data_IF_882923110748
#
_entry.id   IF_882923110748
#
_cell.length_a   1.000
_cell.length_b   1.000
_cell.length_c   1.000
_cell.angle_alpha   90.00
_cell.angle_beta   90.00
_cell.angle_gamma   90.00
#
_symmetry.space_group_name_H-M   'P 1'
#
loop_
_entity.id
_entity.type
_entity.pdbx_description
1 polymer ?
#
# COMPACT_ATOMS: atom_id res chain seq x y z
N UNK A 1 -0.10 39.27 24.59
CA UNK A 1 -0.03 38.33 23.93
C UNK A 1 -0.34 36.86 23.56
N UNK A 2 -1.48 36.46 22.66
CA UNK A 2 -1.88 35.48 22.67
C UNK A 2 -1.36 34.18 21.47
N UNK A 3 -0.35 33.50 22.00
CA UNK A 3 0.19 32.18 21.79
C UNK A 3 0.03 31.39 21.86
N UNK A 4 -1.79 30.75 21.53
CA UNK A 4 -2.06 29.48 21.63
C UNK A 4 -2.04 28.61 20.20
N UNK A 5 -0.68 27.97 21.07
CA UNK A 5 -0.46 26.69 20.14
C UNK A 5 -0.48 26.12 18.64
N UNK A 6 -0.31 26.46 17.39
CA UNK A 6 -0.94 26.58 16.53
C UNK A 6 -0.96 24.59 15.93
N UNK A 7 -0.52 23.91 16.83
CA UNK A 7 0.62 23.00 16.67
C UNK A 7 -0.83 21.41 15.93
N UNK A 8 -2.20 21.73 16.65
CA UNK A 8 -3.45 21.29 16.26
C UNK A 8 -3.91 20.54 14.55
N UNK A 9 -3.70 22.19 14.06
CA UNK A 9 -4.56 22.10 12.81
C UNK A 9 -2.93 21.57 11.87
N UNK A 10 -1.80 21.51 12.15
CA UNK A 10 -1.19 20.87 11.37
C UNK A 10 -0.83 19.78 11.39
N UNK A 11 -0.60 19.30 12.74
CA UNK A 11 -1.24 17.38 12.60
C UNK A 11 -2.03 16.61 11.80
N UNK A 12 -3.23 17.32 12.08
CA UNK A 12 -4.29 16.76 11.33
C UNK A 12 -4.17 16.57 9.56
N UNK A 13 -3.38 18.15 9.31
CA UNK A 13 -3.54 17.94 7.78
C UNK A 13 -1.40 17.20 7.43
N UNK A 14 -1.11 17.10 8.60
CA UNK A 14 0.12 15.73 7.75
C UNK A 14 -0.62 14.45 7.98
N UNK A 15 -1.64 14.13 8.44
CA UNK A 15 -2.12 12.67 8.70
C UNK A 15 -3.33 12.71 7.14
N UNK A 16 -3.56 13.63 7.27
CA UNK A 16 -4.90 13.68 6.18
C UNK A 16 -3.81 13.13 4.29
N UNK A 17 -2.84 14.30 4.15
CA UNK A 17 -2.58 13.75 2.68
C UNK A 17 -1.82 12.20 2.42
N UNK A 18 -1.32 11.64 3.60
CA UNK A 18 -0.65 10.39 2.94
C UNK A 18 -2.40 9.42 3.03
N UNK A 19 -3.08 9.73 3.72
CA UNK A 19 -4.25 9.17 3.90
C UNK A 19 -5.22 9.10 2.41
N UNK A 20 -4.99 10.11 2.03
CA UNK A 20 -6.16 10.96 0.53
C UNK A 20 -4.76 10.14 -0.71
N UNK A 21 -3.32 10.23 -0.27
CA UNK A 21 -2.61 9.64 -1.54
C UNK A 21 -2.52 8.05 -1.71
N UNK A 22 -2.91 7.45 -0.57
CA UNK A 22 -2.59 5.93 -0.47
C UNK A 22 -4.04 5.24 -0.87
N UNK A 23 -5.61 6.47 -0.76
CA UNK A 23 -6.74 6.27 -1.20
C UNK A 23 -6.49 6.22 -2.88
N UNK A 24 -5.72 6.86 -3.21
CA UNK A 24 -5.73 7.09 -4.74
C UNK A 24 -5.41 6.23 -5.55
N UNK A 25 -3.92 5.44 -4.51
CA UNK A 25 -2.54 4.54 -5.10
C UNK A 25 -3.90 2.96 -4.79
N UNK A 26 -4.20 3.26 -4.33
CA UNK A 26 -5.08 1.86 -4.11
C UNK A 26 -6.25 1.76 -4.70
N UNK A 27 -6.76 2.63 -5.08
CA UNK A 27 -8.58 2.48 -6.01
C UNK A 27 -8.03 2.60 -7.73
N UNK A 28 -6.59 3.77 -8.13
CA UNK A 28 -6.03 3.33 -9.25
C UNK A 28 -5.22 1.86 -9.36
N UNK A 29 -4.94 1.41 -8.87
CA UNK A 29 -4.56 0.10 -8.70
C UNK A 29 -5.22 -1.50 -9.09
N UNK A 30 -6.59 -0.62 -8.08
CA UNK A 30 -7.83 -1.52 -8.20
C UNK A 30 -8.88 -1.55 -9.72
N UNK A 31 -8.31 -0.26 -9.84
CA UNK A 31 -8.60 -0.26 -11.36
C UNK A 31 -8.11 -0.71 -12.34
N UNK A 32 -6.98 -0.60 -12.30
CA UNK A 32 -6.39 -1.80 -13.66
C UNK A 32 -5.92 -2.96 -13.40
N UNK A 33 -5.94 -3.82 -12.16
CA UNK A 33 -6.46 -5.12 -11.44
C UNK A 33 -8.01 -5.36 -12.29
N UNK A 34 -8.93 -4.54 -11.96
CA UNK A 34 -10.39 -5.07 -12.33
C UNK A 34 -10.28 -4.92 -13.96
N UNK A 35 -9.40 -4.26 -14.69
CA UNK A 35 -9.48 -4.11 -16.03
C UNK A 35 -8.94 -5.47 -16.67
N UNK A 36 -7.89 -5.78 -15.75
CA UNK A 36 -7.20 -6.84 -16.40
C UNK A 36 -7.40 -8.33 -16.13
N UNK A 37 -8.12 -8.35 -14.88
CA UNK A 37 -8.86 -9.31 -14.44
C UNK A 37 -10.48 -9.72 -14.56
N UNK A 38 -11.01 -10.64 -14.81
CA UNK A 38 -12.77 -11.00 -14.67
C UNK A 38 -13.05 -10.43 -13.90
N UNK A 39 -14.57 -9.74 -14.60
CA UNK A 39 -15.03 -9.42 -12.97
C UNK A 39 -15.63 -10.27 -12.22
N UNK A 40 -15.66 -11.34 -12.09
CA UNK A 40 -16.03 -12.57 -11.50
C UNK A 40 -14.56 -12.74 -10.17
N UNK A 41 -13.54 -11.62 -9.95
CA UNK A 41 -12.04 -12.02 -9.36
C UNK A 41 -12.35 -11.20 -8.11
N UNK A 42 -12.09 -12.10 -6.74
CA UNK A 42 -11.77 -11.04 -5.55
C UNK A 42 -10.33 -10.50 -5.43
N UNK A 43 -10.67 -9.24 -5.62
CA UNK A 43 -9.18 -8.19 -4.59
C UNK A 43 -9.25 -8.74 -3.23
N UNK A 44 -7.61 -8.82 -2.73
CA UNK A 44 -7.48 -8.63 -1.57
C UNK A 44 -6.71 -8.59 -1.40
N UNK A 45 -6.40 -6.44 -0.46
CA UNK A 45 -5.77 -5.81 -0.13
C UNK A 45 -4.91 -6.11 1.09
N UNK A 46 -4.06 -6.47 1.02
CA UNK A 46 -2.96 -6.81 2.57
C UNK A 46 -2.06 -6.06 2.51
N UNK A 47 -1.69 -5.60 3.86
CA UNK A 47 -0.41 -4.62 4.44
C UNK A 47 0.53 -5.71 4.65
N UNK A 48 1.56 -5.99 4.25
CA UNK A 48 2.46 -6.95 4.18
C UNK A 48 4.08 -6.74 4.82
N UNK A 49 4.26 -6.81 6.15
CA UNK A 49 5.42 -6.06 7.03
C UNK A 49 6.95 -6.95 6.39
N UNK A 50 7.68 -6.24 5.90
CA UNK A 50 8.80 -6.60 5.51
C UNK A 50 9.95 -7.18 6.46
N UNK A 51 9.77 -8.32 7.28
CA UNK A 51 11.61 -8.36 8.44
C UNK A 51 12.17 -8.31 7.77
N UNK A 52 13.31 -8.00 8.40
CA UNK A 52 14.90 -7.83 7.92
C UNK A 52 15.57 -9.64 7.23
N UNK A 53 14.66 -10.46 7.92
CA UNK A 53 14.84 -11.63 7.39
C UNK A 53 14.82 -11.71 5.69
N UNK A 54 13.57 -11.60 5.09
CA UNK A 54 12.51 -10.98 4.00
C UNK A 54 13.41 -10.07 3.06
N UNK A 55 13.74 -8.75 3.59
CA UNK A 55 13.79 -7.65 3.16
C UNK A 55 15.32 -7.73 2.82
N UNK A 56 16.26 -8.62 3.58
CA UNK A 56 17.75 -8.08 2.94
C UNK A 56 18.35 -8.23 2.70
N UNK A 57 18.01 -9.55 1.84
CA UNK A 57 18.70 -10.47 1.26
C UNK A 57 17.96 -9.70 -0.47
N UNK A 58 16.87 -9.21 -0.73
CA UNK A 58 16.28 -9.22 -2.07
C UNK A 58 16.83 -7.91 -2.21
N UNK A 59 17.07 -6.63 -1.50
CA UNK A 59 18.10 -5.48 -1.78
C UNK A 59 18.80 -5.94 -1.77
N UNK A 60 19.78 -6.13 -1.52
CA UNK A 60 21.66 -7.26 -1.52
C UNK A 60 21.51 -7.37 -3.20
N UNK A 61 20.58 -8.53 -3.52
CA UNK A 61 20.47 -8.71 -5.03
C UNK A 61 20.33 -7.89 -6.03
N UNK A 62 18.75 -6.67 -5.70
CA UNK A 62 18.52 -6.34 -6.51
C UNK A 62 19.31 -4.90 -6.68
N UNK A 63 20.04 -4.42 -5.47
CA UNK A 63 21.17 -3.53 -5.22
C UNK A 63 20.11 -2.03 -5.14
N UNK A 64 19.25 -2.28 -4.51
CA UNK A 64 17.71 -1.39 -4.20
C UNK A 64 17.51 -1.43 -2.58
N UNK A 65 17.41 -0.52 -2.15
CA UNK A 65 16.53 -0.42 -0.66
C UNK A 65 14.62 -0.40 -0.88
N UNK A 66 13.93 -0.79 0.16
CA UNK A 66 12.68 -0.67 -0.05
C UNK A 66 12.58 0.47 0.86
N UNK A 67 11.75 1.56 0.80
CA UNK A 67 11.51 3.18 0.77
C UNK A 67 10.70 2.42 2.22
N UNK A 68 10.22 1.16 2.56
CA UNK A 68 9.40 1.33 3.68
C UNK A 68 9.89 0.19 4.32
N UNK A 69 9.25 -0.33 5.74
CA UNK A 69 9.15 -1.96 5.95
C UNK A 69 7.95 -2.80 5.59
N UNK A 70 7.28 -2.30 5.24
CA UNK A 70 6.14 -2.95 4.41
C UNK A 70 5.76 -2.94 3.23
N UNK A 71 5.17 -3.46 2.43
CA UNK A 71 4.44 -3.36 1.23
C UNK A 71 3.09 -3.91 0.88
N UNK A 72 2.27 -3.30 0.25
CA UNK A 72 0.92 -3.31 -0.09
C UNK A 72 1.09 -4.34 -1.53
N UNK A 73 0.10 -5.46 -1.19
CA UNK A 73 0.19 -6.43 -1.84
C UNK A 73 -1.66 -6.24 -2.46
N UNK A 74 -1.95 -7.16 -3.27
CA UNK A 74 -3.15 -7.71 -4.08
C UNK A 74 -3.13 -9.15 -4.46
N UNK A 75 -3.79 -10.40 -3.40
CA UNK A 75 -4.03 -11.32 -3.81
C UNK A 75 -5.09 -11.18 -4.88
N UNK A 76 -5.32 -11.70 -6.03
CA UNK A 76 -6.43 -11.94 -6.66
C UNK A 76 -6.99 -13.25 -6.82
N UNK A 77 -8.29 -13.49 -6.28
CA UNK A 77 -8.61 -14.65 -6.18
C UNK A 77 -9.81 -15.25 -7.43
N UNK A 78 -10.39 -16.38 -7.96
CA UNK A 78 -11.50 -16.85 -8.60
C UNK A 78 -11.75 -17.56 -8.01
N UNK A 79 -13.03 -17.40 -7.21
CA UNK A 79 -13.73 -18.82 -6.64
C UNK A 79 -12.36 -19.51 -5.53
N UNK A 80 -12.65 -20.45 -5.40
CA UNK A 80 -11.23 -20.69 -4.16
C UNK A 80 -10.16 -20.56 -4.48
N UNK A 81 -9.88 -20.39 -5.50
CA UNK A 81 -8.24 -20.51 -6.43
C UNK A 81 -7.54 -18.99 -6.23
N UNK A 82 -6.46 -18.87 -6.18
CA UNK A 82 -5.58 -17.58 -6.30
C UNK A 82 -5.26 -17.71 -8.24
N UNK A 83 -5.38 -17.37 -8.54
CA UNK A 83 -5.30 -16.91 -9.51
C UNK A 83 -4.12 -15.42 -10.28
N UNK A 84 -3.11 -14.74 -9.21
CA UNK A 84 -2.47 -13.56 -9.15
C UNK A 84 -2.23 -13.06 -7.93
N UNK A 85 -1.30 -12.43 -8.31
CA UNK A 85 -0.50 -11.22 -7.00
C UNK A 85 -0.08 -9.93 -7.64
N UNK A 86 -0.12 -8.56 -7.16
CA UNK A 86 0.54 -7.97 -7.58
C UNK A 86 1.01 -6.72 -6.14
#
# INVERSE_FOLDING_TARGET
MYKRRLWRPAAAFAVLIPALVFAGIRDDAEALLNQHFSADTKLSFIKYDLTPEIKTPIEREVKQRFYSSFVYTWVISAGDSIVGYA
#
